data_IF_729269337852
#
_entry.id   IF_729269337852
#
_cell.length_a   1.000
_cell.length_b   1.000
_cell.length_c   1.000
_cell.angle_alpha   90.00
_cell.angle_beta   90.00
_cell.angle_gamma   90.00
#
_symmetry.space_group_name_H-M   'P 1'
#
loop_
_entity.id
_entity.type
_entity.pdbx_description
1 polymer ?
#
# COMPACT_ATOMS: atom_id res chain seq x y z
N UNK A 1 5.46 17.35 11.53
CA UNK A 1 6.17 16.65 12.91
C UNK A 1 5.31 18.02 14.06
N UNK A 2 4.47 16.95 14.57
CA UNK A 2 3.07 17.13 15.99
C UNK A 2 4.05 16.50 16.74
N UNK A 3 4.00 17.69 18.08
CA UNK A 3 4.72 16.82 19.19
C UNK A 3 3.74 16.42 20.27
N UNK A 4 3.80 15.50 20.27
CA UNK A 4 2.49 14.41 20.96
C UNK A 4 3.24 13.89 22.24
N UNK A 5 3.75 14.95 23.28
CA UNK A 5 4.27 14.39 24.94
C UNK A 5 3.47 14.24 25.71
N UNK A 6 2.32 14.22 25.68
CA UNK A 6 1.42 14.28 26.98
C UNK A 6 -0.31 13.85 26.75
N UNK A 7 -0.36 12.52 25.85
CA UNK A 7 -1.77 11.77 26.04
C UNK A 7 -1.09 10.13 26.44
N UNK A 8 -1.56 10.01 27.46
CA UNK A 8 -1.12 8.93 28.47
C UNK A 8 -3.04 8.30 28.53
N UNK A 9 -3.19 7.10 27.44
CA UNK A 9 -4.28 6.74 26.95
C UNK A 9 -4.17 5.38 28.12
N UNK A 10 -4.86 5.25 28.97
CA UNK A 10 -5.08 4.63 30.41
C UNK A 10 -6.06 3.43 29.60
N UNK A 11 -5.19 2.37 29.03
CA UNK A 11 -6.48 1.08 28.27
C UNK A 11 -6.70 -0.17 29.44
N UNK A 12 -8.07 0.11 29.46
CA UNK A 12 -8.65 -0.79 31.26
C UNK A 12 -8.19 -2.44 29.99
N UNK A 13 -7.59 -2.65 30.96
CA UNK A 13 -7.29 -4.14 30.93
C UNK A 13 -8.46 -5.48 30.37
N UNK A 14 -9.03 -5.63 29.27
CA UNK A 14 -10.14 -6.52 29.32
C UNK A 14 -9.79 -7.84 30.03
N UNK A 15 -11.14 -8.35 30.83
CA UNK A 15 -10.94 -9.62 31.07
C UNK A 15 -10.30 -10.96 30.35
N UNK A 16 -9.72 -11.45 30.43
CA UNK A 16 -9.59 -12.57 29.26
C UNK A 16 -10.52 -13.69 29.78
N UNK A 17 -11.41 -13.78 28.10
CA UNK A 17 -12.37 -14.56 27.86
C UNK A 17 -11.85 -16.10 28.06
N UNK A 18 -11.74 -17.09 29.01
CA UNK A 18 -11.66 -18.77 29.03
C UNK A 18 -13.01 -19.08 28.29
N UNK A 19 -12.55 -18.81 27.30
CA UNK A 19 -13.56 -20.02 25.93
C UNK A 19 -12.21 -21.00 25.61
N UNK A 20 -11.95 -22.47 25.95
CA UNK A 20 -11.23 -23.62 25.43
C UNK A 20 -11.86 -23.80 23.76
N UNK A 21 -11.12 -23.68 22.94
CA UNK A 21 -11.30 -24.06 21.78
C UNK A 21 -10.57 -25.71 21.60
N UNK A 22 -11.86 -26.75 20.88
CA UNK A 22 -11.91 -27.72 20.44
C UNK A 22 -10.18 -28.36 20.07
N UNK A 23 -9.52 -29.35 20.15
CA UNK A 23 -8.14 -29.79 20.01
C UNK A 23 -8.56 -29.93 18.18
N UNK A 24 -6.74 -29.12 17.74
CA UNK A 24 -6.63 -28.91 16.67
C UNK A 24 -4.78 -30.23 16.64
N UNK A 25 -5.43 -31.04 16.31
CA UNK A 25 -4.08 -32.36 15.93
C UNK A 25 -2.96 -31.06 15.18
N UNK A 26 -1.93 -30.59 15.85
CA UNK A 26 -0.43 -30.37 15.29
C UNK A 26 0.60 -30.90 15.58
N UNK A 27 0.94 -31.68 14.38
CA UNK A 27 2.46 -32.67 15.37
C UNK A 27 3.23 -31.75 15.14
N UNK A 28 4.07 -31.63 16.59
CA UNK A 28 5.04 -31.35 16.98
C UNK A 28 6.04 -31.47 15.88
N UNK A 29 6.89 -30.51 15.51
CA UNK A 29 7.90 -30.71 14.54
C UNK A 29 9.35 -30.12 16.12
N UNK A 30 10.20 -31.13 16.49
CA UNK A 30 11.06 -30.69 17.82
C UNK A 30 12.10 -29.94 17.22
N UNK A 31 12.42 -28.45 16.68
CA UNK A 31 13.66 -27.73 16.53
C UNK A 31 14.01 -27.73 17.95
N UNK A 32 14.80 -28.76 18.32
CA UNK A 32 16.03 -27.91 19.51
C UNK A 32 16.61 -27.47 19.07
N UNK A 33 17.52 -26.34 19.40
CA UNK A 33 18.52 -25.35 19.15
C UNK A 33 19.69 -26.13 19.78
N UNK A 34 21.19 -26.65 19.10
CA UNK A 34 22.48 -26.89 20.00
C UNK A 34 23.22 -26.03 20.88
N UNK A 35 23.96 -26.67 21.06
CA UNK A 35 25.63 -25.68 22.02
C UNK A 35 24.60 -25.27 23.31
N UNK A 36 25.34 -26.16 24.58
CA UNK A 36 25.60 -26.04 25.74
C UNK A 36 25.79 -26.40 26.89
N UNK A 37 27.78 -26.64 27.26
CA UNK A 37 28.24 -27.39 27.74
C UNK A 37 27.70 -28.27 29.26
N UNK A 38 27.54 -29.18 28.92
CA UNK A 38 28.64 -29.95 30.74
C UNK A 38 28.17 -31.48 30.77
N UNK A 39 29.27 -32.24 31.17
CA UNK A 39 29.30 -33.32 32.00
C UNK A 39 28.60 -34.41 32.26
N UNK A 40 29.33 -35.48 31.58
CA UNK A 40 29.72 -36.89 32.45
C UNK A 40 28.29 -37.56 33.01
N UNK A 41 28.30 -38.96 32.97
CA UNK A 41 27.85 -40.05 33.47
C UNK A 41 26.21 -40.75 33.28
N UNK A 42 26.99 -42.03 32.60
CA UNK A 42 25.81 -42.96 33.10
C UNK A 42 24.47 -43.39 31.89
N UNK A 43 24.66 -44.36 31.77
CA UNK A 43 24.05 -45.89 31.65
C UNK A 43 22.57 -45.69 30.16
N UNK A 44 23.46 -45.81 29.38
CA UNK A 44 22.27 -46.73 28.19
C UNK A 44 20.78 -47.89 28.96
N UNK A 45 19.56 -47.50 28.26
CA UNK A 45 18.96 -48.26 28.89
C UNK A 45 17.85 -48.75 27.34
N UNK A 46 18.28 -49.85 26.67
CA UNK A 46 17.27 -50.48 25.76
C UNK A 46 16.09 -50.40 26.19
N UNK A 47 15.72 -49.88 24.81
CA UNK A 47 13.69 -49.85 24.66
C UNK A 47 13.43 -51.60 23.87
N UNK A 48 13.06 -52.33 24.96
CA UNK A 48 12.32 -53.39 24.02
C UNK A 48 11.01 -53.31 23.27
N UNK A 49 10.76 -53.74 22.12
CA UNK A 49 9.60 -53.87 21.62
C UNK A 49 8.63 -54.95 22.17
N UNK A 50 7.18 -54.62 22.17
CA UNK A 50 6.32 -55.53 23.15
C UNK A 50 5.03 -55.41 21.50
N UNK A 51 4.38 -56.78 21.41
CA UNK A 51 3.92 -56.74 20.42
C UNK A 51 2.25 -56.84 20.60
N UNK A 52 1.55 -56.05 19.49
CA UNK A 52 -0.06 -55.74 19.73
C UNK A 52 -0.17 -57.38 20.34
N UNK A 53 -1.82 -56.85 21.30
CA UNK A 53 -2.63 -57.63 21.19
C UNK A 53 -3.89 -57.02 20.98
N UNK A 54 -4.98 -58.09 20.26
CA UNK A 54 -5.93 -57.87 19.40
C UNK A 54 -7.77 -57.15 20.65
N UNK A 55 -8.14 -56.57 20.36
CA UNK A 55 -10.00 -56.60 20.46
C UNK A 55 -10.81 -56.87 19.87
N UNK A 56 -11.86 -57.49 20.02
CA UNK A 56 -12.52 -58.22 18.97
C UNK A 56 -13.88 -57.04 19.66
N UNK A 57 -14.73 -56.97 17.94
CA UNK A 57 -15.91 -56.96 18.70
C UNK A 57 -16.47 -55.27 18.39
N UNK A 58 -17.53 -55.45 17.49
CA UNK A 58 -18.65 -54.78 17.46
C UNK A 58 -19.18 -54.45 16.21
N UNK A 59 -20.28 -55.07 15.70
CA UNK A 59 -21.31 -54.75 15.10
C UNK A 59 -21.57 -54.55 13.18
N UNK A 60 -21.53 -55.44 12.46
CA UNK A 60 -21.91 -55.68 11.70
C UNK A 60 -23.51 -54.22 11.06
N UNK A 61 -23.27 -53.51 10.13
CA UNK A 61 -24.42 -53.21 9.33
C UNK A 61 -24.19 -53.60 7.71
N UNK A 62 -24.99 -54.38 7.34
CA UNK A 62 -25.08 -54.91 5.92
C UNK A 62 -26.18 -54.18 4.97
N UNK A 63 -25.79 -53.20 3.83
CA UNK A 63 -26.32 -53.18 2.58
C UNK A 63 -25.38 -52.39 1.61
N UNK A 64 -25.21 -52.73 0.43
CA UNK A 64 -26.00 -53.58 -0.70
C UNK A 64 -25.27 -53.41 -1.52
N UNK A 65 -24.42 -54.36 -1.92
CA UNK A 65 -23.59 -54.14 -3.99
C UNK A 65 -25.29 -54.40 -5.18
N UNK A 66 -24.81 -53.98 -6.01
CA UNK A 66 -25.25 -53.73 -7.07
C UNK A 66 -25.02 -52.80 -8.03
N UNK A 67 -24.45 -53.65 -9.04
CA UNK A 67 -24.46 -53.25 -10.31
C UNK A 67 -23.47 -52.69 -11.20
N UNK A 68 -22.16 -52.90 -11.37
CA UNK A 68 -21.64 -52.85 -12.41
C UNK A 68 -22.22 -52.96 -13.86
N UNK A 69 -21.85 -51.91 -14.76
CA UNK A 69 -22.09 -52.30 -16.16
C UNK A 69 -20.85 -51.52 -17.15
N UNK A 70 -20.53 -52.08 -17.88
CA UNK A 70 -19.36 -51.56 -18.78
C UNK A 70 -19.76 -51.21 -20.28
N UNK A 71 -19.44 -50.55 -20.64
CA UNK A 71 -19.17 -50.15 -22.62
C UNK A 71 -20.36 -49.69 -23.65
N UNK A 72 -20.10 -48.86 -23.98
CA UNK A 72 -19.46 -48.54 -25.98
C UNK A 72 -19.70 -46.78 -25.85
N UNK A 73 -18.71 -46.94 -27.33
CA UNK A 73 -18.83 -46.14 -28.49
C UNK A 73 -20.13 -45.43 -28.85
N UNK A 74 -20.42 -44.48 -29.67
CA UNK A 74 -19.53 -43.85 -30.72
C UNK A 74 -20.34 -42.56 -31.16
N UNK A 75 -20.35 -41.64 -31.84
CA UNK A 75 -21.07 -40.36 -32.70
C UNK A 75 -21.90 -40.36 -33.44
N UNK A 76 -22.94 -39.54 -33.98
CA UNK A 76 -23.14 -38.89 -35.04
C UNK A 76 -24.08 -37.84 -34.68
N UNK A 77 -23.28 -36.21 -35.05
CA UNK A 77 -23.69 -35.72 -36.36
C UNK A 77 -25.32 -35.07 -36.59
N UNK A 78 -25.02 -33.86 -37.32
CA UNK A 78 -25.92 -32.86 -37.42
C UNK A 78 -27.29 -33.33 -38.15
N UNK A 79 -27.91 -33.14 -38.53
CA UNK A 79 -29.00 -32.28 -39.72
C UNK A 79 -30.42 -31.30 -38.47
N UNK A 80 -30.14 -30.53 -39.27
CA UNK A 80 -31.86 -29.28 -39.39
C UNK A 80 -32.66 -30.14 -40.26
N UNK A 81 -33.63 -29.55 -40.28
CA UNK A 81 -34.91 -28.93 -41.09
C UNK A 81 -36.06 -28.35 -40.75
N UNK A 82 -36.86 -27.73 -41.40
CA UNK A 82 -37.86 -26.79 -41.12
C UNK A 82 -39.22 -27.57 -41.42
N UNK A 83 -40.27 -26.96 -40.78
CA UNK A 83 -41.23 -26.23 -41.32
C UNK A 83 -42.47 -26.64 -40.99
N UNK A 84 -43.43 -26.09 -40.02
CA UNK A 84 -45.31 -25.87 -40.37
C UNK A 84 -46.16 -27.00 -40.19
N UNK A 85 -47.11 -27.06 -39.12
CA UNK A 85 -48.14 -27.08 -39.07
C UNK A 85 -48.89 -25.46 -38.32
N UNK A 86 -50.30 -24.80 -38.67
CA UNK A 86 -50.25 -23.90 -37.86
C UNK A 86 -51.81 -24.48 -37.00
N UNK A 87 -52.48 -24.12 -35.73
CA UNK A 87 -52.98 -23.66 -35.40
C UNK A 87 -53.11 -22.65 -34.57
N UNK A 88 -54.35 -22.33 -33.98
CA UNK A 88 -54.80 -20.62 -34.08
C UNK A 88 -54.82 -20.19 -32.17
N UNK A 89 -54.15 -18.78 -32.31
CA UNK A 89 -54.02 -17.88 -30.87
C UNK A 89 -55.69 -17.99 -30.11
N UNK A 90 -54.56 -18.30 -28.67
CA UNK A 90 -55.28 -17.72 -27.77
C UNK A 90 -54.25 -16.74 -26.96
N UNK A 91 -55.22 -15.90 -26.79
CA UNK A 91 -54.79 -14.12 -26.21
C UNK A 91 -54.61 -14.42 -24.75
N UNK A 92 -53.14 -14.37 -24.47
CA UNK A 92 -52.61 -14.65 -23.17
C UNK A 92 -52.47 -12.77 -22.79
N UNK A 93 -52.23 -12.24 -21.81
CA UNK A 93 -52.39 -11.19 -21.34
C UNK A 93 -50.95 -10.91 -20.96
N UNK A 94 -50.18 -9.97 -21.89
CA UNK A 94 -48.73 -9.75 -21.73
C UNK A 94 -48.33 -9.52 -20.00
N UNK A 95 -47.46 -10.52 -19.28
CA UNK A 95 -46.49 -10.64 -18.14
C UNK A 95 -45.95 -9.27 -18.55
N UNK A 96 -46.01 -8.14 -17.10
CA UNK A 96 -44.82 -7.42 -17.60
C UNK A 96 -43.74 -7.84 -17.42
N UNK A 97 -42.73 -7.75 -18.45
CA UNK A 97 -41.10 -7.56 -18.59
C UNK A 97 -40.70 -6.58 -17.46
N UNK A 98 -41.11 -6.04 -16.22
CA UNK A 98 -40.26 -5.27 -15.19
C UNK A 98 -40.49 -5.63 -14.25
N UNK A 99 -38.91 -5.66 -13.48
CA UNK A 99 -38.80 -6.01 -12.25
C UNK A 99 -38.61 -6.88 -12.42
N UNK A 100 -37.14 -7.93 -12.83
CA UNK A 100 -36.26 -8.61 -11.85
C UNK A 100 -35.46 -8.21 -11.06
N UNK A 101 -36.22 -7.76 -9.41
CA UNK A 101 -35.57 -7.30 -8.38
C UNK A 101 -34.46 -8.82 -8.69
N UNK A 102 -33.46 -8.83 -8.79
CA UNK A 102 -32.34 -9.63 -8.22
C UNK A 102 -32.12 -10.15 -7.27
N UNK A 103 -33.35 -11.37 -6.83
CA UNK A 103 -33.06 -11.31 -5.26
C UNK A 103 -32.37 -12.01 -4.72
N UNK A 104 -31.64 -11.12 -3.94
CA UNK A 104 -30.18 -11.31 -3.28
C UNK A 104 -30.29 -12.84 -2.98
N UNK A 105 -29.91 -14.00 -3.23
CA UNK A 105 -29.72 -15.15 -3.17
C UNK A 105 -28.70 -15.26 -2.24
N UNK A 106 -29.04 -15.54 -0.84
CA UNK A 106 -28.62 -16.02 0.54
C UNK A 106 -27.16 -16.28 -0.16
N UNK A 107 -25.91 -16.00 0.31
CA UNK A 107 -24.80 -16.59 -0.26
C UNK A 107 -24.90 -18.04 -0.09
N UNK A 108 -24.54 -18.90 -0.49
CA UNK A 108 -24.31 -20.56 -0.44
C UNK A 108 -23.91 -20.67 0.63
N UNK A 109 -24.38 -20.69 2.04
CA UNK A 109 -23.25 -21.53 2.86
C UNK A 109 -22.64 -22.61 2.63
N UNK A 110 -21.38 -22.78 2.42
CA UNK A 110 -20.48 -23.78 1.78
C UNK A 110 -20.66 -24.44 3.38
N UNK A 111 -21.12 -26.22 3.13
CA UNK A 111 -21.22 -26.85 4.82
C UNK A 111 -19.89 -27.00 5.22
N UNK A 112 -19.60 -26.43 5.77
CA UNK A 112 -18.27 -26.85 6.95
C UNK A 112 -17.89 -28.00 6.91
N UNK A 113 -16.96 -28.62 6.34
CA UNK A 113 -16.30 -30.23 6.83
C UNK A 113 -16.77 -30.88 5.18
N UNK A 114 -16.79 -30.01 4.16
CA UNK A 114 -16.94 -31.63 2.98
C UNK A 114 -16.31 -30.92 1.93
N UNK A 115 -15.03 -31.22 1.62
CA UNK A 115 -14.13 -30.99 0.78
C UNK A 115 -14.97 -30.79 -0.82
N UNK A 116 -14.40 -29.82 -1.14
CA UNK A 116 -15.25 -29.68 -2.75
C UNK A 116 -14.95 -31.04 -3.37
N UNK A 117 -15.59 -31.32 -4.02
CA UNK A 117 -15.01 -32.85 -4.61
C UNK A 117 -14.64 -32.52 -6.08
N UNK A 118 -14.59 -31.24 -6.58
CA UNK A 118 -14.10 -31.08 -8.14
C UNK A 118 -13.00 -29.65 -7.27
N UNK A 119 -12.15 -29.67 -7.45
CA UNK A 119 -11.54 -28.33 -7.45
C UNK A 119 -11.58 -27.08 -7.77
N UNK A 120 -11.28 -25.77 -8.17
CA UNK A 120 -11.74 -24.79 -8.85
C UNK A 120 -10.42 -25.06 -10.02
N UNK A 121 -11.05 -24.91 -11.25
CA UNK A 121 -10.21 -25.08 -12.26
C UNK A 121 -8.89 -23.78 -11.78
N UNK A 122 -7.96 -24.48 -12.86
CA UNK A 122 -6.92 -23.17 -12.72
C UNK A 122 -6.75 -21.87 -13.81
N UNK A 123 -7.93 -21.89 -14.75
CA UNK A 123 -8.26 -20.94 -15.46
C UNK A 123 -9.03 -20.05 -14.57
N UNK A 124 -10.12 -20.39 -13.53
CA UNK A 124 -10.93 -19.69 -12.58
C UNK A 124 -9.97 -19.03 -11.67
N UNK A 125 -8.95 -19.73 -11.23
CA UNK A 125 -8.09 -19.02 -10.20
C UNK A 125 -6.84 -17.84 -11.02
N UNK A 126 -6.58 -18.58 -12.42
CA UNK A 126 -6.34 -17.00 -12.87
C UNK A 126 -7.21 -16.34 -13.50
N UNK A 127 -8.15 -15.96 -13.54
CA UNK A 127 -9.25 -14.65 -13.72
C UNK A 127 -9.47 -14.08 -12.71
N UNK A 128 -9.82 -14.78 -11.72
CA UNK A 128 -9.62 -14.08 -10.47
C UNK A 128 -8.83 -13.67 -9.63
N UNK A 129 -7.76 -14.22 -9.53
CA UNK A 129 -6.44 -13.66 -9.06
C UNK A 129 -5.87 -12.40 -10.50
N UNK A 130 -6.52 -12.30 -11.25
CA UNK A 130 -5.95 -11.14 -12.29
C UNK A 130 -7.31 -10.07 -11.95
N UNK A 131 -7.77 -10.21 -11.37
CA UNK A 131 -8.64 -9.02 -10.89
C UNK A 131 -7.84 -8.14 -9.42
N UNK A 132 -7.40 -8.99 -8.75
CA UNK A 132 -6.61 -8.76 -7.20
C UNK A 132 -5.65 -7.35 -7.25
N UNK A 133 -5.98 -7.20 -6.13
CA UNK A 133 -4.54 -5.84 -6.19
C UNK A 133 -3.22 -6.78 -5.97
N UNK A 134 -2.50 -6.25 -6.56
CA UNK A 134 -0.84 -6.76 -6.98
C UNK A 134 -0.90 -7.00 -5.09
N UNK A 135 -0.62 -5.92 -4.28
CA UNK A 135 -0.22 -5.90 -2.81
C UNK A 135 -0.87 -7.51 -2.09
N UNK A 136 -2.39 -7.11 -2.58
CA UNK A 136 -3.12 -8.66 -2.04
C UNK A 136 -2.51 -9.57 -2.58
N UNK A 137 -1.94 -10.20 -3.70
CA UNK A 137 -1.04 -11.00 -4.35
C UNK A 137 0.10 -11.52 -4.07
N UNK A 138 0.77 -10.59 -3.37
CA UNK A 138 2.04 -10.73 -2.39
C UNK A 138 1.63 -10.99 -1.39
N UNK A 139 0.79 -10.98 -0.65
CA UNK A 139 0.37 -11.48 0.68
C UNK A 139 -0.08 -13.12 0.42
N UNK A 140 -0.51 -13.33 -0.65
CA UNK A 140 -1.26 -14.46 -0.66
C UNK A 140 -0.14 -15.32 -1.43
N UNK A 141 0.79 -15.07 -1.64
CA UNK A 141 2.32 -15.75 -2.36
C UNK A 141 2.85 -15.74 -0.94
N UNK A 142 3.15 -15.10 -0.05
CA UNK A 142 3.66 -15.41 1.09
C UNK A 142 3.11 -16.18 2.06
N UNK A 143 1.95 -15.98 1.98
CA UNK A 143 1.16 -16.80 3.29
C UNK A 143 0.57 -18.26 2.94
N UNK A 144 0.06 -18.18 1.65
CA UNK A 144 -0.51 -19.71 1.14
C UNK A 144 0.39 -20.43 0.24
N UNK A 145 1.10 -21.67 0.38
CA UNK A 145 1.68 -22.42 -0.18
C UNK A 145 1.27 -22.60 -1.81
N UNK A 146 -0.41 -23.04 -2.19
CA UNK A 146 -0.42 -23.17 -3.35
C UNK A 146 -0.67 -22.19 -4.00
N UNK A 147 -0.90 -20.66 -2.95
CA UNK A 147 -0.53 -19.58 -4.55
C UNK A 147 0.55 -18.92 -4.76
N UNK A 148 1.81 -19.34 -3.99
CA UNK A 148 2.68 -19.42 -4.05
C UNK A 148 3.70 -19.94 -5.25
N UNK A 149 3.37 -21.00 -5.22
CA UNK A 149 3.64 -22.46 -6.59
C UNK A 149 2.85 -21.52 -7.88
N UNK A 150 1.69 -21.14 -7.89
CA UNK A 150 0.86 -20.99 -9.22
C UNK A 150 0.94 -19.42 -9.66
N UNK A 151 1.50 -18.47 -8.44
CA UNK A 151 1.68 -16.90 -8.95
C UNK A 151 3.51 -17.14 -8.86
N UNK A 152 3.98 -17.80 -8.57
CA UNK A 152 5.80 -18.12 -9.43
C UNK A 152 5.45 -18.42 -11.07
N UNK A 153 4.60 -19.62 -11.23
CA UNK A 153 4.29 -20.65 -12.16
C UNK A 153 3.45 -19.71 -13.29
N UNK A 154 2.73 -18.54 -13.14
CA UNK A 154 1.93 -17.48 -14.07
C UNK A 154 2.66 -16.42 -14.05
N UNK A 155 3.86 -15.68 -14.80
CA UNK A 155 3.77 -14.54 -14.69
C UNK A 155 3.24 -13.55 -14.76
N UNK A 156 2.24 -13.61 -15.86
CA UNK A 156 1.51 -12.87 -16.65
C UNK A 156 0.65 -11.99 -15.77
N UNK A 157 -0.18 -13.12 -14.51
CA UNK A 157 -0.82 -12.71 -14.21
C UNK A 157 -0.56 -11.31 -13.20
N UNK A 158 0.62 -10.96 -13.03
CA UNK A 158 1.22 -9.66 -12.50
C UNK A 158 0.57 -8.23 -13.19
N UNK A 159 1.15 -8.82 -14.21
CA UNK A 159 0.77 -8.07 -15.40
C UNK A 159 -0.80 -7.62 -15.50
N UNK A 160 -1.60 -8.90 -15.90
CA UNK A 160 -3.16 -8.66 -15.71
C UNK A 160 -3.19 -7.73 -14.59
N UNK A 161 -3.07 -7.83 -13.67
CA UNK A 161 -3.37 -7.51 -11.52
C UNK A 161 -3.05 -6.03 -12.23
N UNK A 162 -1.81 -5.78 -12.21
CA UNK A 162 -1.38 -4.32 -12.15
C UNK A 162 -2.19 -3.31 -13.01
N UNK A 163 -2.39 -3.78 -14.51
CA UNK A 163 -3.34 -3.21 -15.27
C UNK A 163 -4.73 -3.08 -15.14
N UNK A 164 -4.84 -4.02 -14.63
CA UNK A 164 -7.06 -3.77 -13.87
C UNK A 164 -6.99 -2.90 -13.17
N UNK A 165 -5.86 -3.17 -11.99
CA UNK A 165 -5.96 -2.55 -10.79
C UNK A 165 -5.67 -0.89 -10.65
N UNK A 166 -4.25 -0.83 -11.59
CA UNK A 166 -3.87 0.46 -11.76
C UNK A 166 -3.87 1.42 -13.12
N UNK A 167 -4.37 0.67 -14.15
CA UNK A 167 -5.03 1.01 -15.39
C UNK A 167 -3.86 1.35 -16.00
N UNK A 168 -3.72 1.78 -17.17
CA UNK A 168 -2.81 2.72 -18.22
C UNK A 168 -1.60 3.41 -17.59
N UNK A 169 -2.13 3.98 -16.78
CA UNK A 169 -1.32 5.08 -15.75
C UNK A 169 0.03 5.03 -15.25
N UNK A 170 0.04 3.56 -14.74
CA UNK A 170 0.86 3.14 -13.98
C UNK A 170 1.95 2.60 -14.85
N UNK A 171 3.36 3.17 -14.74
CA UNK A 171 4.70 2.62 -15.67
C UNK A 171 4.70 1.17 -15.96
N UNK A 172 5.10 0.53 -17.05
CA UNK A 172 5.27 -1.27 -17.31
C UNK A 172 6.92 -0.95 -16.27
N UNK A 173 6.88 -2.21 -15.85
CA UNK A 173 8.47 -2.31 -15.00
C UNK A 173 9.48 -2.08 -16.19
N UNK A 174 10.93 -1.28 -15.67
CA UNK A 174 12.21 -1.15 -16.50
C UNK A 174 12.34 -2.13 -16.80
N UNK A 175 13.56 -2.10 -18.31
CA UNK A 175 13.96 -3.18 -18.77
C UNK A 175 15.05 -4.44 -17.33
N UNK A 176 15.20 -5.36 -17.13
CA UNK A 176 15.47 -6.44 -16.12
C UNK A 176 14.90 -6.66 -14.60
N UNK A 177 13.53 -5.91 -14.93
CA UNK A 177 12.53 -6.24 -13.69
C UNK A 177 11.65 -7.21 -14.20
N UNK A 178 11.41 -8.24 -13.58
CA UNK A 178 10.09 -9.03 -14.35
C UNK A 178 8.81 -8.48 -13.28
N UNK A 179 7.64 -8.41 -13.16
CA UNK A 179 6.50 -8.32 -13.39
C UNK A 179 6.16 -8.23 -11.01
N UNK A 180 6.70 -9.37 -11.15
CA UNK A 180 6.55 -10.04 -9.85
C UNK A 180 7.59 -9.21 -9.00
N UNK A 181 8.73 -8.63 -9.48
CA UNK A 181 9.85 -8.37 -8.66
C UNK A 181 9.43 -6.69 -8.17
N UNK A 182 8.98 -6.33 -9.67
CA UNK A 182 8.10 -4.93 -9.76
C UNK A 182 6.75 -4.59 -8.20
N UNK A 183 6.51 -5.58 -8.41
CA UNK A 183 5.17 -5.80 -7.28
C UNK A 183 6.07 -5.82 -6.52
N UNK A 184 6.74 -6.99 -5.45
CA UNK A 184 7.38 -6.54 -4.72
C UNK A 184 8.31 -5.38 -4.59
N UNK A 185 8.74 -4.70 -5.47
CA UNK A 185 9.51 -3.32 -5.15
C UNK A 185 8.83 -2.82 -4.92
N UNK A 186 7.19 -2.19 -5.51
CA UNK A 186 6.39 -1.42 -4.69
C UNK A 186 5.69 -1.55 -3.46
N UNK A 187 5.28 -2.58 -3.58
CA UNK A 187 4.01 -2.99 -2.51
C UNK A 187 5.09 -3.92 -1.16
N UNK A 188 5.70 -4.53 -1.49
CA UNK A 188 6.56 -5.29 -0.65
C UNK A 188 6.73 -4.43 0.58
N UNK A 189 7.44 -5.32 1.72
CA UNK A 189 7.43 -4.68 2.94
C UNK A 189 9.07 -5.35 3.38
N UNK A 190 9.57 -4.06 4.37
CA UNK A 190 11.44 -4.50 4.71
C UNK A 190 12.29 -4.10 3.45
N UNK A 191 12.86 -3.91 4.21
CA UNK A 191 14.39 -3.41 3.79
C UNK A 191 14.83 -4.17 2.90
N UNK A 192 15.03 -4.27 1.66
CA UNK A 192 15.71 -4.69 1.19
C UNK A 192 17.46 -5.34 1.14
N UNK A 193 17.98 -4.26 2.51
CA UNK A 193 19.13 -4.81 2.63
C UNK A 193 19.45 -5.33 3.96
N UNK A 194 19.08 -4.86 4.71
CA UNK A 194 18.97 -5.18 6.65
C UNK A 194 17.55 -6.06 7.06
N UNK A 195 16.76 -5.81 5.79
CA UNK A 195 15.45 -6.52 6.28
C UNK A 195 14.34 -5.99 7.55
N UNK A 196 14.73 -4.61 8.03
CA UNK A 196 14.21 -3.85 8.46
C UNK A 196 12.82 -3.69 8.14
N UNK A 197 11.86 -4.13 9.66
CA UNK A 197 10.42 -4.44 9.22
C UNK A 197 9.69 -3.13 9.20
N UNK A 198 8.68 -2.76 8.34
CA UNK A 198 7.96 -1.53 8.37
C UNK A 198 8.26 -0.40 7.34
N UNK A 199 9.38 -1.19 6.15
CA UNK A 199 10.04 -0.24 5.33
C UNK A 199 8.93 0.00 4.58
N UNK A 200 8.53 0.50 3.66
CA UNK A 200 7.46 0.68 2.58
C UNK A 200 8.24 1.74 1.36
N UNK A 201 9.37 2.88 2.01
CA UNK A 201 9.96 3.89 1.20
C UNK A 201 10.47 2.92 -0.21
N UNK A 202 9.88 3.34 -1.16
CA UNK A 202 11.08 2.62 -2.85
C UNK A 202 11.44 4.13 -3.34
N UNK A 203 12.90 3.95 -3.15
CA UNK A 203 13.86 4.89 -3.74
C UNK A 203 13.70 4.56 -5.40
N UNK A 204 12.81 5.11 -6.06
CA UNK A 204 13.14 4.71 -7.17
C UNK A 204 14.25 4.76 -8.72
N UNK A 205 14.99 5.85 -8.08
CA UNK A 205 16.46 6.16 -8.59
C UNK A 205 17.32 4.99 -8.56
N UNK A 206 16.84 4.20 -7.16
CA UNK A 206 17.67 3.19 -6.55
C UNK A 206 16.88 1.88 -7.34
N UNK A 207 15.67 1.78 -7.97
CA UNK A 207 15.41 0.37 -8.08
C UNK A 207 15.30 -0.47 -6.40
N UNK A 208 15.53 0.19 -5.56
CA UNK A 208 15.38 -0.16 -4.14
C UNK A 208 14.04 0.10 -2.70
N UNK A 209 14.02 -0.67 -1.99
CA UNK A 209 13.12 -0.13 -1.02
C UNK A 209 14.43 -0.42 0.13
N UNK A 210 14.52 0.81 0.74
CA UNK A 210 15.74 0.75 1.90
C UNK A 210 14.99 1.50 3.30
N UNK A 211 15.60 1.33 4.67
CA UNK A 211 15.21 1.88 5.41
C UNK A 211 16.22 3.61 5.42
N UNK A 212 15.41 4.06 6.65
CA UNK A 212 16.76 6.05 6.52
C UNK A 212 18.23 5.52 6.77
N UNK A 213 18.05 4.51 7.89
CA UNK A 213 19.94 4.41 7.96
C UNK A 213 20.58 3.69 6.70
N UNK A 214 19.95 2.46 6.23
CA UNK A 214 20.80 1.92 4.67
C UNK A 214 20.77 2.93 3.71
N UNK A 215 20.04 3.81 4.09
CA UNK A 215 19.76 4.51 2.76
C UNK A 215 21.21 5.45 3.23
N UNK A 216 21.38 6.48 3.84
CA UNK A 216 21.80 7.26 4.94
C UNK A 216 23.41 6.37 4.86
N UNK A 217 23.75 5.12 5.10
CA UNK A 217 25.02 4.48 4.95
C UNK A 217 25.15 4.03 3.73
N UNK A 218 24.62 3.58 2.79
CA UNK A 218 24.97 3.62 1.35
C UNK A 218 25.05 4.52 0.32
N UNK A 219 24.64 5.28 0.55
CA UNK A 219 25.04 6.28 -0.61
C UNK A 219 25.75 7.22 -0.36
N UNK A 220 26.60 7.90 -1.36
CA UNK A 220 27.31 8.89 -1.18
C UNK A 220 27.34 10.09 -2.19
N UNK A 221 27.98 11.40 -1.47
CA UNK A 221 27.60 12.34 -2.38
C UNK A 221 28.58 12.31 -3.46
N UNK A 222 28.02 13.34 -4.30
CA UNK A 222 28.80 13.35 -5.68
C UNK A 222 30.71 13.78 -5.19
N UNK A 223 31.09 14.82 -4.57
CA UNK A 223 32.69 15.38 -4.64
C UNK A 223 33.43 13.93 -3.85
N UNK A 224 32.61 12.87 -3.13
CA UNK A 224 32.81 11.77 -2.69
C UNK A 224 32.77 10.09 -3.96
N UNK A 225 32.35 10.41 -4.29
CA UNK A 225 32.02 9.80 -5.60
C UNK A 225 33.58 10.18 -6.34
N UNK A 226 33.42 11.29 -6.91
CA UNK A 226 35.09 11.84 -7.32
C UNK A 226 35.71 11.20 -7.17
N UNK A 227 35.92 10.87 -5.90
CA UNK A 227 37.45 11.01 -5.57
C UNK A 227 37.59 8.92 -5.72
N UNK A 228 35.95 8.12 -5.66
CA UNK A 228 36.39 6.86 -6.05
C UNK A 228 36.02 6.14 -7.85
N UNK A 229 36.51 7.34 -8.49
CA UNK A 229 36.11 7.03 -9.67
C UNK A 229 37.56 7.18 -10.59
N UNK A 230 38.34 6.19 -9.84
CA UNK A 230 39.64 6.21 -10.33
C UNK A 230 39.68 5.08 -11.56
N UNK A 231 40.26 5.14 -12.38
CA UNK A 231 41.00 4.18 -13.52
C UNK A 231 42.04 3.37 -13.06
N UNK A 232 42.44 2.58 -13.70
CA UNK A 232 44.17 1.49 -13.09
C UNK A 232 45.09 2.56 -13.07
N UNK A 233 44.99 3.55 -13.48
CA UNK A 233 46.64 4.29 -13.38
C UNK A 233 46.34 5.47 -12.51
N UNK A 234 44.95 5.62 -11.85
CA UNK A 234 44.92 6.74 -10.80
C UNK A 234 44.15 7.72 -11.37
N UNK A 235 44.42 7.41 -12.78
CA UNK A 235 43.54 9.09 -13.62
C UNK A 235 42.41 8.69 -13.27
N UNK A 236 41.45 10.16 -13.54
CA UNK A 236 40.44 10.55 -13.14
C UNK A 236 39.43 10.09 -14.27
N UNK A 237 38.64 9.38 -14.00
CA UNK A 237 37.36 8.78 -14.35
C UNK A 237 36.39 9.56 -14.50
N UNK A 238 35.79 10.32 -13.88
CA UNK A 238 34.69 11.17 -13.53
C UNK A 238 33.85 11.57 -14.61
N UNK A 239 33.72 11.26 -15.88
CA UNK A 239 33.12 11.21 -17.12
C UNK A 239 32.22 10.10 -17.22
N UNK A 240 32.52 9.29 -16.63
CA UNK A 240 31.58 8.08 -16.53
C UNK A 240 30.63 8.23 -15.66
N UNK A 241 30.53 9.23 -15.12
CA UNK A 241 29.18 9.66 -14.33
C UNK A 241 27.87 9.55 -14.88
N UNK A 242 27.72 9.67 -15.82
CA UNK A 242 26.83 9.60 -16.83
C UNK A 242 25.85 8.46 -16.59
N UNK A 243 26.95 7.29 -16.48
CA UNK A 243 25.98 5.78 -16.38
C UNK A 243 25.65 5.39 -14.73
N UNK A 244 25.72 6.57 -14.37
CA UNK A 244 25.37 6.41 -12.72
C UNK A 244 23.73 6.51 -12.80
N UNK A 245 23.22 5.56 -11.70
CA UNK A 245 21.38 6.23 -11.28
C UNK A 245 21.69 7.23 -10.02
N UNK A 246 21.04 8.00 -10.21
CA UNK A 246 21.47 9.13 -9.24
C UNK A 246 20.10 9.69 -8.43
N UNK A 247 20.46 10.40 -7.55
CA UNK A 247 19.08 10.76 -6.33
C UNK A 247 19.17 11.94 -6.27
N UNK A 248 18.40 12.73 -5.29
CA UNK A 248 18.80 13.96 -4.90
C UNK A 248 18.62 14.47 -3.56
N UNK A 249 19.45 14.92 -2.53
CA UNK A 249 19.02 14.91 -1.58
C UNK A 249 19.03 16.73 -1.52
N UNK A 250 17.89 17.04 -0.31
CA UNK A 250 18.07 18.33 0.12
C UNK A 250 19.32 18.85 0.92
N UNK A 251 19.27 20.14 1.34
CA UNK A 251 20.10 20.85 2.63
C UNK A 251 20.21 19.88 3.98
N UNK A 252 19.24 19.35 4.53
CA UNK A 252 19.09 18.45 5.60
C UNK A 252 19.37 17.81 5.26
N UNK A 253 19.65 16.68 3.84
CA UNK A 253 19.79 15.15 3.50
C UNK A 253 18.78 14.21 3.60
N UNK A 254 17.57 14.95 3.06
CA UNK A 254 16.14 14.40 2.95
C UNK A 254 16.47 13.90 1.41
N UNK A 255 15.95 12.46 1.39
CA UNK A 255 15.64 12.20 -0.46
C UNK A 255 14.64 12.98 -0.90
N UNK A 256 14.57 13.98 -2.11
CA UNK A 256 13.79 14.47 -2.59
C UNK A 256 13.11 13.59 -4.07
N UNK A 257 14.08 13.35 -4.68
CA UNK A 257 13.74 12.93 -5.77
C UNK A 257 15.09 11.84 -6.44
N UNK A 258 14.56 11.41 -7.62
CA UNK A 258 15.28 11.19 -8.80
C UNK A 258 16.03 12.45 -9.29
N UNK A 259 17.83 11.99 -9.43
CA UNK A 259 18.65 12.95 -10.12
C UNK A 259 18.77 12.82 -11.97
N UNK A 260 19.99 13.66 -11.96
CA UNK A 260 20.72 14.71 -11.19
C UNK A 260 20.40 15.76 -10.76
N UNK A 261 20.65 16.62 -9.58
CA UNK A 261 20.00 17.78 -9.19
C UNK A 261 20.39 18.89 -10.02
N UNK A 262 19.48 19.96 -10.25
CA UNK A 262 19.61 20.98 -10.96
C UNK A 262 20.66 22.14 -9.98
N UNK A 263 20.05 22.52 -8.95
CA UNK A 263 20.15 23.71 -8.34
C UNK A 263 21.46 23.20 -7.50
N UNK A 264 22.03 24.62 -6.77
CA UNK A 264 23.04 24.74 -5.65
C UNK A 264 22.43 23.96 -4.16
N UNK A 265 21.35 24.36 -3.81
CA UNK A 265 20.71 23.78 -2.83
C UNK A 265 19.94 22.01 -2.56
N UNK A 266 20.53 21.52 -3.86
CA UNK A 266 20.50 20.43 -4.03
C UNK A 266 21.48 19.57 -4.39
N UNK A 267 21.68 17.89 -3.65
CA UNK A 267 23.15 17.63 -3.83
C UNK A 267 22.86 16.24 -4.21
N UNK A 268 23.28 15.91 -5.31
CA UNK A 268 23.32 14.50 -6.09
C UNK A 268 23.86 13.46 -5.21
N UNK A 269 23.33 12.45 -5.43
CA UNK A 269 23.60 11.09 -4.43
C UNK A 269 24.10 9.89 -5.49
N UNK A 270 24.83 8.71 -5.40
CA UNK A 270 25.18 7.65 -5.86
C UNK A 270 24.83 6.56 -4.56
N UNK A 271 24.74 5.24 -5.43
CA UNK A 271 24.89 4.33 -4.62
C UNK A 271 26.41 3.72 -4.16
N UNK A 272 27.06 3.58 -3.33
CA UNK A 272 28.07 3.24 -3.30
C UNK A 272 28.65 2.08 -3.83
N UNK A 273 28.03 0.96 -3.51
CA UNK A 273 28.03 0.02 -4.36
C UNK A 273 27.52 -0.02 -6.41
N UNK A 274 27.24 1.18 -6.77
CA UNK A 274 27.22 1.22 -8.05
C UNK A 274 27.99 1.49 -8.76
N UNK A 275 28.69 2.63 -7.52
CA UNK A 275 30.32 3.74 -8.21
C UNK A 275 30.83 2.36 -8.36
N UNK A 276 31.26 1.51 -7.18
CA UNK A 276 32.67 0.70 -7.07
C UNK A 276 32.26 -0.51 -8.15
N UNK A 277 31.28 -0.50 -8.62
CA UNK A 277 30.57 -1.51 -10.09
C UNK A 277 31.32 -1.10 -10.82
N UNK A 278 30.63 0.02 -11.07
CA UNK A 278 30.84 0.80 -12.47
C UNK A 278 32.59 0.75 -12.65
N UNK A 279 33.07 1.29 -11.49
CA UNK A 279 34.35 1.13 -12.10
C UNK A 279 34.95 0.36 -11.81
N UNK A 280 34.86 -0.85 -10.82
CA UNK A 280 35.47 -2.05 -11.36
C UNK A 280 35.19 -2.62 -13.42
N UNK A 281 34.08 -2.51 -13.40
CA UNK A 281 33.98 -2.85 -14.74
C UNK A 281 34.14 -1.72 -15.87
N UNK A 282 34.92 -0.71 -15.79
CA UNK A 282 35.78 0.17 -16.39
C UNK A 282 36.98 -0.39 -16.92
N UNK A 283 37.86 -0.78 -15.53
CA UNK A 283 38.80 -1.00 -15.38
C UNK A 283 38.91 -2.29 -16.04
N UNK A 284 37.67 -3.50 -16.00
CA UNK A 284 38.05 -4.63 -16.68
C UNK A 284 38.61 -4.37 -17.80
N UNK A 285 37.84 -3.89 -18.43
CA UNK A 285 37.19 -3.58 -20.12
C UNK A 285 38.06 -3.41 -20.97
N UNK A 286 38.99 -1.87 -19.76
CA UNK A 286 40.25 -1.27 -20.08
C UNK A 286 41.41 -2.31 -20.59
N UNK A 287 41.88 -2.97 -18.93
CA UNK A 287 42.65 -4.40 -18.92
C UNK A 287 42.68 -5.16 -19.93
N UNK A 288 41.28 -5.21 -20.30
CA UNK A 288 41.06 -6.70 -21.79
C UNK A 288 41.20 -5.87 -23.22
N UNK A 289 40.75 -4.87 -23.09
CA UNK A 289 41.05 -4.09 -24.91
C UNK A 289 42.55 -3.55 -24.71
N UNK A 290 42.81 -3.15 -23.68
CA UNK A 290 44.60 -2.95 -23.71
C UNK A 290 45.11 -4.04 -24.66
N UNK A 291 44.76 -5.05 -24.59
CA UNK A 291 45.91 -6.07 -25.42
C UNK A 291 45.38 -6.10 -26.86
N UNK A 292 44.26 -5.32 -27.41
CA UNK A 292 43.77 -4.95 -28.59
C UNK A 292 44.33 -3.39 -29.14
N UNK A 293 45.07 -3.35 -30.03
CA UNK A 293 46.11 -2.10 -29.96
C UNK A 293 45.20 -1.09 -31.14
N UNK A 294 44.27 -1.31 -31.20
CA UNK A 294 43.36 -0.86 -32.47
C UNK A 294 41.98 0.26 -31.74
N UNK A 295 42.17 1.34 -30.88
CA UNK A 295 41.10 2.14 -31.40
C UNK A 295 40.51 2.72 -29.72
N UNK A 296 41.12 2.99 -28.50
CA UNK A 296 40.55 3.08 -27.38
C UNK A 296 39.67 4.11 -26.94
N UNK A 297 39.58 5.02 -27.99
CA UNK A 297 38.65 6.65 -27.89
C UNK A 297 37.03 5.91 -28.56
N UNK A 298 37.24 5.32 -29.16
CA UNK A 298 35.72 4.97 -29.81
C UNK A 298 35.37 4.01 -28.99
N UNK A 299 35.70 3.24 -28.46
CA UNK A 299 35.15 2.56 -27.68
C UNK A 299 34.71 2.88 -26.59
N UNK A 300 35.19 3.58 -25.77
CA UNK A 300 35.02 4.53 -24.86
C UNK A 300 33.38 4.85 -24.72
N UNK A 301 33.42 5.97 -25.75
CA UNK A 301 32.42 6.77 -26.22
C UNK A 301 31.25 5.81 -26.51
N UNK A 302 31.28 4.56 -27.29
CA UNK A 302 30.14 3.64 -27.73
C UNK A 302 29.58 3.05 -26.05
N UNK A 303 30.62 2.86 -25.27
CA UNK A 303 30.22 1.90 -23.87
C UNK A 303 29.58 3.34 -22.75
N UNK A 304 30.06 4.37 -22.82
CA UNK A 304 29.87 5.21 -22.00
C UNK A 304 28.05 5.98 -22.64
N UNK A 305 27.87 6.00 -24.03
CA UNK A 305 26.78 5.99 -24.55
C UNK A 305 25.49 4.63 -24.42
N UNK A 306 25.86 3.94 -24.71
CA UNK A 306 25.14 2.82 -24.43
C UNK A 306 24.65 2.33 -22.63
N UNK A 307 25.48 2.86 -21.84
CA UNK A 307 25.37 2.59 -20.38
C UNK A 307 24.36 4.10 -20.33
N UNK A 308 24.78 5.46 -20.47
CA UNK A 308 24.09 6.28 -20.55
C UNK A 308 22.75 6.44 -20.85
N UNK A 309 22.52 5.90 -21.83
CA UNK A 309 21.26 5.50 -22.60
C UNK A 309 20.45 4.71 -21.44
N UNK A 310 20.97 3.36 -20.90
CA UNK A 310 20.13 2.29 -19.76
C UNK A 310 19.97 3.25 -18.42
N UNK A 311 20.62 4.53 -18.50
CA UNK A 311 20.58 5.17 -16.94
C UNK A 311 19.49 5.84 -17.18
N UNK A 312 19.70 6.71 -18.62
CA UNK A 312 18.26 8.00 -18.69
C UNK A 312 17.08 7.24 -19.16
N UNK A 313 17.00 5.87 -19.25
CA UNK A 313 15.56 5.18 -19.55
C UNK A 313 14.82 4.86 -17.88
N UNK A 314 15.88 4.36 -17.39
CA UNK A 314 15.81 3.87 -15.55
C UNK A 314 15.17 5.09 -14.92
N UNK A 315 16.24 6.45 -15.05
CA UNK A 315 15.36 8.05 -15.18
C UNK A 315 14.31 8.16 -15.08
N UNK A 316 13.88 8.25 -16.53
CA UNK A 316 12.79 8.40 -17.14
C UNK A 316 11.71 7.55 -15.90
N UNK A 317 11.83 6.50 -16.28
CA UNK A 317 10.88 5.44 -15.41
C UNK A 317 11.14 5.64 -14.16
N UNK A 318 12.00 6.21 -13.66
CA UNK A 318 11.92 6.51 -12.15
C UNK A 318 11.09 7.75 -12.04
N UNK A 319 11.36 9.03 -12.28
CA UNK A 319 10.37 10.35 -12.45
C UNK A 319 8.58 9.50 -12.50
N UNK A 320 8.66 8.63 -13.83
CA UNK A 320 6.95 8.62 -13.98
C UNK A 320 6.45 7.69 -12.76
N UNK A 321 7.17 7.15 -11.97
CA UNK A 321 6.97 6.57 -11.17
C UNK A 321 6.98 7.17 -9.94
N UNK A 322 7.47 8.37 -9.60
CA UNK A 322 7.25 9.20 -8.24
C UNK A 322 5.80 9.90 -8.60
N UNK A 323 5.83 10.85 -10.07
CA UNK A 323 4.94 11.44 -10.27
C UNK A 323 3.85 10.58 -10.37
N UNK A 324 3.55 9.44 -10.87
CA UNK A 324 2.09 8.42 -10.54
C UNK A 324 2.01 8.39 -9.10
N UNK A 325 2.75 7.75 -8.41
CA UNK A 325 2.56 7.93 -7.04
C UNK A 325 2.04 9.15 -6.02
N UNK A 326 2.17 10.35 -6.29
CA UNK A 326 2.22 11.63 -6.09
C UNK A 326 0.76 11.99 -6.70
N UNK A 327 0.27 11.77 -7.96
CA UNK A 327 -0.52 12.17 -8.60
C UNK A 327 -1.68 11.29 -7.51
N UNK A 328 -1.69 9.59 -7.38
CA UNK A 328 -2.60 9.16 -6.38
C UNK A 328 -2.61 9.44 -4.89
N UNK A 329 -1.55 10.12 -4.47
CA UNK A 329 -1.41 10.61 -2.93
C UNK A 329 -2.53 11.70 -3.21
N UNK A 330 -2.60 12.67 -4.12
CA UNK A 330 -3.30 14.01 -4.19
C UNK A 330 -4.13 13.53 -4.76
N UNK A 331 -4.68 12.46 -4.66
CA UNK A 331 -6.42 12.30 -5.84
C UNK A 331 -6.74 11.73 -4.22
N UNK A 332 -6.59 10.88 -3.68
CA UNK A 332 -6.90 10.42 -2.17
C UNK A 332 -7.19 11.35 -1.54
N UNK A 333 -6.47 12.57 -1.01
CA UNK A 333 -6.46 13.35 -0.07
C UNK A 333 -7.28 14.40 -0.62
N UNK A 334 -7.42 14.43 -2.08
CA UNK A 334 -8.59 15.14 -2.52
C UNK A 334 -9.90 14.62 -2.39
N UNK A 335 -10.32 13.80 -2.74
CA UNK A 335 -11.60 12.60 -2.54
C UNK A 335 -11.76 12.36 -0.67
N UNK A 336 -10.64 12.06 0.03
CA UNK A 336 -11.14 12.57 1.76
C UNK A 336 -11.45 14.03 1.90
N UNK A 337 -10.83 14.80 1.16
CA UNK A 337 -10.93 16.32 1.72
C UNK A 337 -13.03 16.50 0.97
N UNK A 338 -13.15 16.20 0.31
CA UNK A 338 -14.74 16.03 -0.98
C UNK A 338 -15.76 15.48 0.14
N UNK A 339 -15.14 14.13 0.72
CA UNK A 339 -15.89 13.12 1.67
C UNK A 339 -16.36 13.55 3.03
N UNK A 340 -15.08 14.57 3.85
CA UNK A 340 -15.32 14.89 4.87
C UNK A 340 -16.46 16.47 4.87
N UNK A 341 -15.90 17.30 3.34
CA UNK A 341 -16.95 18.15 2.84
C UNK A 341 -18.63 17.86 2.90
N UNK A 342 -18.65 16.89 2.12
CA UNK A 342 -20.14 16.50 1.71
C UNK A 342 -21.00 16.04 3.57
N UNK A 343 -19.72 15.00 4.07
CA UNK A 343 -20.19 14.73 5.22
C UNK A 343 -20.90 15.98 6.70
N UNK A 344 -19.58 17.11 6.57
CA UNK A 344 -19.92 18.37 6.65
C UNK A 344 -21.43 18.65 6.55
N UNK A 345 -21.84 19.18 4.96
CA UNK A 345 -22.74 19.88 4.65
C UNK A 345 -23.79 18.85 5.15
N UNK A 346 -23.87 17.74 5.15
CA UNK A 346 -24.86 16.33 5.33
C UNK A 346 -25.66 16.68 7.04
N UNK A 347 -24.85 16.75 7.83
CA UNK A 347 -25.02 16.76 9.02
C UNK A 347 -25.58 17.94 9.32
N UNK A 348 -24.81 19.17 8.64
CA UNK A 348 -25.50 20.65 9.61
C UNK A 348 -26.92 20.57 8.68
N UNK A 349 -27.30 19.79 7.36
CA UNK A 349 -28.71 19.93 6.98
C UNK A 349 -29.52 19.25 8.24
N UNK A 350 -29.39 17.83 8.14
CA UNK A 350 -30.50 17.53 8.81
C UNK A 350 -29.87 17.92 10.59
N UNK A 351 -29.57 18.51 11.57
CA UNK A 351 -29.26 19.42 12.53
C UNK A 351 -29.64 20.11 12.50
N UNK A 352 -29.92 20.91 11.44
CA UNK A 352 -31.05 21.72 10.94
C UNK A 352 -32.87 21.32 10.85
N UNK A 353 -32.37 20.07 10.84
CA UNK A 353 -34.20 19.51 10.80
C UNK A 353 -34.79 19.44 11.70
N UNK A 354 -33.83 19.24 13.13
CA UNK A 354 -34.52 18.66 14.45
C UNK A 354 -35.45 19.77 15.11
N UNK A 355 -36.03 19.29 15.98
CA UNK A 355 -36.59 20.32 17.27
C UNK A 355 -36.34 20.08 18.52
N UNK A 356 -35.78 20.83 19.16
CA UNK A 356 -35.54 22.17 18.53
C UNK A 356 -34.02 22.07 17.08
N UNK A 357 -34.29 23.48 16.44
CA UNK A 357 -32.80 23.08 15.44
C UNK A 357 -31.84 23.71 16.30
N UNK A 358 -30.86 22.96 15.33
CA UNK A 358 -29.80 22.89 15.92
C UNK A 358 -28.70 24.13 15.14
N UNK A 359 -28.16 25.19 15.80
CA UNK A 359 -27.57 25.94 14.59
C UNK A 359 -26.06 25.62 14.59
N UNK A 360 -25.63 26.13 13.12
CA UNK A 360 -24.15 25.44 12.83
C UNK A 360 -22.67 25.88 13.83
N UNK A 361 -23.22 26.69 14.44
CA UNK A 361 -22.16 27.60 15.93
C UNK A 361 -22.35 26.29 16.73
N UNK A 362 -23.12 25.89 16.76
CA UNK A 362 -24.01 24.93 18.25
C UNK A 362 -23.45 23.76 18.20
N UNK A 363 -23.77 23.09 16.63
CA UNK A 363 -23.36 21.89 15.92
C UNK A 363 -21.27 21.92 16.12
N UNK A 364 -20.87 22.97 15.61
CA UNK A 364 -19.87 23.07 15.34
C UNK A 364 -19.01 23.09 16.46
N UNK A 365 -19.66 23.52 17.84
CA UNK A 365 -18.90 23.48 19.23
C UNK A 365 -19.35 22.06 19.81
N UNK A 366 -20.13 21.63 19.82
CA UNK A 366 -19.92 19.60 19.20
C UNK A 366 -19.16 18.32 19.45
N UNK A 367 -18.29 17.90 20.62
CA UNK A 367 -16.83 17.06 20.23
C UNK A 367 -17.56 15.57 19.34
N UNK A 368 -18.39 15.42 19.25
CA UNK A 368 -18.82 14.17 18.92
C UNK A 368 -19.54 14.62 17.26
N UNK A 369 -19.77 15.84 17.11
CA UNK A 369 -19.33 16.14 15.65
C UNK A 369 -18.49 16.61 14.79
N UNK A 370 -17.35 16.87 15.87
CA UNK A 370 -16.06 17.35 15.02
C UNK A 370 -15.22 15.68 14.84
N UNK A 371 -15.40 14.65 15.76
CA UNK A 371 -15.00 13.82 15.65
C UNK A 371 -15.62 12.72 14.25
N UNK A 372 -17.31 13.09 14.35
CA UNK A 372 -18.05 12.91 13.36
C UNK A 372 -17.84 13.03 11.61
N UNK A 373 -16.88 14.15 11.36
CA UNK A 373 -17.28 14.97 10.13
C UNK A 373 -15.42 14.70 9.61
N UNK A 374 -14.43 14.28 10.60
CA UNK A 374 -13.13 14.01 10.56
C UNK A 374 -12.83 12.56 9.62
N UNK A 375 -13.83 11.79 9.75
CA UNK A 375 -14.25 10.21 9.04
C UNK A 375 -13.82 10.64 7.32
N UNK A 376 -13.19 9.95 6.71
CA UNK A 376 -13.26 10.48 5.26
C UNK A 376 -14.29 9.25 4.86
N UNK A 377 -15.24 9.32 4.91
CA UNK A 377 -16.45 8.30 4.47
C UNK A 377 -17.60 9.09 4.24
N UNK A 378 -18.30 8.82 3.35
CA UNK A 378 -19.41 9.39 2.31
C UNK A 378 -20.50 9.27 3.84
N UNK A 379 -21.32 10.62 4.23
CA UNK A 379 -22.56 10.15 4.87
C UNK A 379 -23.56 9.08 4.29
N UNK A 380 -24.27 8.90 5.60
CA UNK A 380 -25.39 7.87 4.97
C UNK A 380 -26.12 7.87 6.68
N UNK A 381 -27.53 7.30 6.27
CA UNK A 381 -28.83 8.02 7.53
C UNK A 381 -28.24 6.86 8.76
N UNK A 382 -27.76 5.96 8.85
CA UNK A 382 -27.39 5.03 9.35
C UNK A 382 -26.24 5.73 10.28
N UNK A 383 -25.24 7.23 10.10
CA UNK A 383 -24.14 7.65 10.76
C UNK A 383 -24.93 8.39 10.92
N UNK A 384 -25.81 9.15 10.42
CA UNK A 384 -26.35 10.11 11.72
C UNK A 384 -27.52 9.59 12.61
N UNK A 385 -27.99 8.46 12.55
CA UNK A 385 -28.84 7.96 13.10
C UNK A 385 -27.95 7.83 14.79
N UNK A 386 -26.50 7.46 14.77
CA UNK A 386 -25.87 7.63 15.59
C UNK A 386 -25.24 8.53 16.14
N UNK A 387 -25.21 9.36 15.14
CA UNK A 387 -25.02 11.01 15.89
C UNK A 387 -25.44 11.47 16.75
N UNK A 388 -26.90 11.72 16.22
CA UNK A 388 -28.12 12.69 16.51
C UNK A 388 -28.25 12.32 17.62
N UNK A 389 -28.11 11.29 18.94
CA UNK A 389 -28.63 11.49 20.14
C UNK A 389 -27.41 11.63 20.72
N UNK A 390 -26.27 12.38 20.42
CA UNK A 390 -24.80 13.05 20.88
C UNK A 390 -24.98 14.06 21.08
N UNK A 391 -25.50 14.76 19.61
CA UNK A 391 -25.30 16.39 19.13
C UNK A 391 -26.23 17.13 20.27
N UNK A 392 -27.79 16.31 20.10
CA UNK A 392 -28.65 16.76 21.03
C UNK A 392 -28.62 16.91 22.45
N UNK A 393 -27.76 15.84 22.89
CA UNK A 393 -27.75 16.00 24.24
C UNK A 393 -26.43 17.16 24.52
N UNK A 394 -25.47 17.10 23.63
CA UNK A 394 -24.41 17.73 23.54
C UNK A 394 -24.68 19.45 23.42
N UNK A 395 -25.40 19.48 22.50
CA UNK A 395 -26.08 21.37 22.31
C UNK A 395 -26.96 21.57 23.49
N UNK A 396 -27.55 20.83 24.15
CA UNK A 396 -28.35 20.66 24.83
C UNK A 396 -27.55 21.35 26.46
N UNK A 397 -26.40 20.53 26.88
CA UNK A 397 -25.24 20.99 27.49
C UNK A 397 -25.17 22.09 27.13
N UNK A 398 -24.55 22.29 26.21
CA UNK A 398 -24.06 23.54 26.15
C UNK A 398 -24.80 24.74 26.34
N UNK A 399 -26.01 24.76 25.62
CA UNK A 399 -27.39 26.08 25.37
C UNK A 399 -27.08 26.74 27.04
N UNK A 400 -27.12 25.39 28.22
CA UNK A 400 -27.88 25.11 29.64
C UNK A 400 -26.09 25.99 29.91
N UNK A 401 -25.20 25.93 29.74
CA UNK A 401 -24.26 26.12 30.29
C UNK A 401 -23.81 27.82 29.79
N UNK A 402 -24.26 28.21 28.45
CA UNK A 402 -24.35 29.53 28.10
C UNK A 402 -25.62 30.65 28.99
N UNK A 403 -26.50 29.86 29.45
CA UNK A 403 -27.73 30.21 30.12
C UNK A 403 -27.23 30.84 31.56
N UNK A 404 -26.11 29.84 32.11
CA UNK A 404 -25.94 30.14 34.28
C UNK A 404 -24.25 30.75 33.42
N UNK A 405 -23.92 31.08 32.39
CA UNK A 405 -22.53 32.13 32.26
C UNK A 405 -23.53 33.58 31.93
N UNK A 406 -24.42 33.97 31.36
CA UNK A 406 -25.34 34.94 31.23
C UNK A 406 -25.83 35.31 32.56
N UNK A 407 -26.70 34.53 33.32
CA UNK A 407 -27.35 34.50 34.80
C UNK A 407 -26.14 35.63 35.34
N UNK A 408 -24.68 35.11 35.83
CA UNK A 408 -23.57 35.37 36.59
C UNK A 408 -23.79 37.53 36.19
N UNK A 409 -24.25 38.19 37.18
CA UNK A 409 -24.29 39.15 37.17
C UNK A 409 -22.89 39.81 37.21
N UNK A 410 -22.47 41.06 36.15
CA UNK A 410 -21.19 41.42 36.40
C UNK A 410 -19.93 41.31 37.60
N UNK A 411 -19.95 40.55 38.57
CA UNK A 411 -19.35 40.64 39.71
C UNK A 411 -18.12 41.86 39.55
N UNK A 412 -18.30 43.25 40.37
CA UNK A 412 -17.96 44.44 39.80
C UNK A 412 -16.47 44.01 39.78
N UNK A 413 -15.68 44.42 38.80
CA UNK A 413 -14.31 44.91 38.92
C UNK A 413 -13.54 45.23 40.12
N UNK A 414 -13.28 44.47 40.93
CA UNK A 414 -12.58 44.51 42.10
C UNK A 414 -10.88 45.61 41.45
N UNK A 415 -10.95 46.68 41.64
CA UNK A 415 -10.20 48.08 41.00
C UNK A 415 -8.53 47.54 41.27
N UNK A 416 -7.99 48.24 40.36
CA UNK A 416 -6.60 48.27 40.08
C UNK A 416 -5.46 47.36 40.93
N UNK A 417 -4.56 47.28 39.88
CA UNK A 417 -3.30 47.64 40.18
C UNK A 417 -2.38 47.59 39.30
N UNK A 418 -2.26 48.87 38.85
CA UNK A 418 -1.12 48.99 37.67
C UNK A 418 0.22 48.83 37.52
N UNK A 419 0.42 47.57 36.47
CA UNK A 419 2.10 47.70 36.53
C UNK A 419 2.60 48.23 35.37
N UNK A 420 3.59 49.04 35.25
CA UNK A 420 3.80 49.97 34.10
C UNK A 420 4.95 48.89 32.80
N UNK A 421 3.91 49.44 31.76
CA UNK A 421 4.38 49.06 30.50
C UNK A 421 6.30 49.05 30.11
N UNK A 422 6.80 48.19 30.02
CA UNK A 422 8.11 47.93 29.92
C UNK A 422 7.98 47.48 28.54
N UNK A 423 8.45 48.40 27.30
CA UNK A 423 8.46 48.19 25.68
C UNK A 423 9.59 46.77 25.21
N UNK A 424 9.12 46.15 24.83
CA UNK A 424 10.35 46.18 24.20
C UNK A 424 9.59 44.89 22.73
N UNK A 425 9.81 45.77 21.26
CA UNK A 425 10.14 44.93 20.25
C UNK A 425 8.98 43.81 19.24
N UNK A 426 8.55 44.76 18.61
CA UNK A 426 7.38 44.31 17.40
C UNK A 426 9.01 43.28 16.41
N UNK A 427 8.19 41.96 16.31
CA UNK A 427 9.30 41.73 15.61
C UNK A 427 8.23 40.92 14.63
N UNK A 428 8.40 41.15 13.22
CA UNK A 428 7.08 40.36 12.40
C UNK A 428 7.86 38.96 12.14
N UNK A 429 6.11 37.98 12.53
CA UNK A 429 6.60 36.54 11.86
C UNK A 429 5.38 36.23 10.84
N UNK A 430 6.32 35.34 9.90
CA UNK A 430 6.06 35.34 8.30
C UNK A 430 4.59 34.49 8.42
N UNK A 431 3.72 34.52 7.17
CA UNK A 431 2.50 33.81 7.01
C UNK A 431 3.22 32.69 6.71
N UNK A 432 2.03 31.30 7.26
CA UNK A 432 2.42 30.06 6.50
C UNK A 432 1.64 29.68 5.72
N UNK A 433 1.65 30.28 4.52
CA UNK A 433 0.32 29.80 3.69
C UNK A 433 0.48 30.28 2.03
N UNK A 434 2.15 29.97 1.66
CA UNK A 434 2.00 30.32 0.21
C UNK A 434 3.00 28.99 -0.63
N UNK A 435 3.33 28.19 -0.17
CA UNK A 435 4.49 27.11 -0.50
C UNK A 435 4.55 26.09 -1.40
N UNK A 436 2.97 26.16 -1.79
CA UNK A 436 2.75 24.68 -3.10
C UNK A 436 2.79 25.14 -4.57
N UNK A 437 3.13 26.62 -4.56
CA UNK A 437 3.11 26.91 -5.82
C UNK A 437 4.43 26.45 -6.59
N UNK A 438 5.93 26.90 -5.88
CA UNK A 438 6.87 27.09 -6.52
C UNK A 438 7.66 25.50 -6.55
N UNK A 439 6.97 24.37 -6.72
CA UNK A 439 7.54 23.34 -6.97
C UNK A 439 6.84 22.40 -8.49
N UNK A 440 6.59 23.16 -9.23
CA UNK A 440 6.25 22.43 -10.41
C UNK A 440 6.19 24.08 -11.56
N UNK A 441 6.88 24.25 -11.97
CA UNK A 441 8.18 25.27 -12.83
C UNK A 441 6.96 26.16 -13.39
N UNK A 442 6.13 26.90 -13.10
CA UNK A 442 4.94 27.46 -13.84
C UNK A 442 5.69 28.86 -13.48
N UNK A 443 5.35 30.14 -15.01
CA UNK A 443 5.75 30.71 -14.95
C UNK A 443 4.54 31.75 -14.11
N UNK A 444 5.22 32.74 -13.34
CA UNK A 444 4.71 34.40 -12.71
C UNK A 444 3.53 34.65 -13.68
N UNK A 445 1.95 34.80 -13.20
CA UNK A 445 1.15 35.77 -14.32
C UNK A 445 1.83 36.87 -14.50
N UNK A 446 1.92 37.61 -15.45
CA UNK A 446 1.87 38.80 -16.03
C UNK A 446 1.04 40.03 -15.03
N UNK A 447 1.81 41.16 -14.82
CA UNK A 447 1.30 42.17 -13.87
C UNK A 447 -0.28 42.60 -14.31
N UNK A 448 -1.27 42.33 -14.27
CA UNK A 448 -2.47 43.01 -14.90
C UNK A 448 -2.39 44.03 -14.19
N UNK A 449 -2.95 45.50 -15.06
CA UNK A 449 -3.70 46.51 -14.83
C UNK A 449 -4.61 46.53 -14.01
N UNK A 450 -5.08 47.61 -13.01
CA UNK A 450 -6.24 47.23 -12.31
C UNK A 450 -6.77 48.05 -12.73
N UNK A 451 -7.67 48.23 -13.29
CA UNK A 451 -9.05 49.67 -14.21
C UNK A 451 -10.25 48.71 -13.17
N UNK A 452 -10.54 50.43 -12.59
CA UNK A 452 -11.98 50.69 -12.24
C UNK A 452 -12.82 50.05 -13.18
N UNK A 453 -14.02 49.01 -12.85
CA UNK A 453 -15.42 49.96 -12.62
C UNK A 453 -16.40 48.82 -11.76
#
# INVERSE_FOLDING_TARGET
>A
MVNAKYVAFTVNKQTPFLQTPDQAYATVINCRPPAGKRAAFAQEVRSHNVPLAKVEGSLKRKRGDDGKRDYDAAPHSAHSYASNAAAPLATQPARPLLTQQWQQRKPTRLRRGKVLSKGVDLDCWFIILSYSDPAQLLEMRSKIASCYRFLRDNPMLWKHSRVYYYGTDMPDPPPGLTEFQFAHLRHGHGCMDCGAPNTRKTFWAFLRRMCKDCLTNQVIKEHEAVALLKGPDGEDISFIRAALPSGIYDSWGNFVGVGPASTHALKTIYLKSDVERLVAEYNREVRERASDSNEPSTWIATWLAAKAQKIEERQAFAKKMEQWEEMQRTARTAEYSSKKSRRKAYFKEKAAQLNPPIDVKELEACPSYKRAVTIPKDPNSTSWDLLKPKIVKEAAANAARRSLEESHPPTASTSGISTPTSSMNVYPHPHPHLYLGAIMGLPPPPPGHHMFH
#
